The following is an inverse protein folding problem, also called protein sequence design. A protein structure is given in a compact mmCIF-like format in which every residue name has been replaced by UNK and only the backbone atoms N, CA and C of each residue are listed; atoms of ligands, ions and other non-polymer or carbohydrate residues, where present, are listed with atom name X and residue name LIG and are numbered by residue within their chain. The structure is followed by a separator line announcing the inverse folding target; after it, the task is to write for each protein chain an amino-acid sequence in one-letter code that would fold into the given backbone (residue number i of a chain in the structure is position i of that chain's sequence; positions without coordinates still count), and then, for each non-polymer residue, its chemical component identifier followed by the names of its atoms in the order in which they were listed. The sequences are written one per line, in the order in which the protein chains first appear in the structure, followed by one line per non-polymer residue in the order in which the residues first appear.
data_IF_810389938047
#
_entry.id   IF_810389938047
#
_cell.length_a   1.000
_cell.length_b   1.000
_cell.length_c   1.000
_cell.angle_alpha   90.00
_cell.angle_beta   90.00
_cell.angle_gamma   90.00
#
_symmetry.space_group_name_H-M   'P 1'
#
loop_
_entity.id
_entity.type
_entity.pdbx_description
1 polymer ?
#
# COMPACT_ATOMS: atom_id res chain seq x y z
N UNK A 1 -2.88 25.06 21.68
CA UNK A 1 -3.29 24.55 20.74
C UNK A 1 -2.71 22.64 20.56
N UNK A 2 -4.36 21.92 20.15
CA UNK A 2 -4.47 20.53 20.65
C UNK A 2 -3.39 19.90 19.56
N UNK A 3 -2.55 19.07 20.02
CA UNK A 3 -1.81 18.11 19.71
C UNK A 3 -2.30 16.58 19.44
N UNK A 4 -3.60 16.17 19.18
CA UNK A 4 -4.55 14.99 19.04
C UNK A 4 -3.75 14.53 17.27
N UNK A 5 -3.31 13.31 17.58
CA UNK A 5 -2.85 12.09 15.92
C UNK A 5 -4.19 12.46 15.43
N UNK A 6 -4.34 12.34 13.89
CA UNK A 6 -5.40 12.21 13.14
C UNK A 6 -6.12 10.91 13.51
N UNK A 7 -7.36 11.48 13.88
CA UNK A 7 -8.36 10.36 14.29
C UNK A 7 -8.85 9.67 12.85
N UNK A 8 -9.29 8.69 12.75
CA UNK A 8 -10.13 7.62 11.84
C UNK A 8 -10.88 8.37 11.01
N UNK A 9 -11.78 9.53 11.29
CA UNK A 9 -12.75 10.07 10.56
C UNK A 9 -11.47 11.25 10.22
N UNK A 10 -10.57 11.95 10.64
CA UNK A 10 -9.64 12.43 9.62
C UNK A 10 -9.28 12.19 8.35
N UNK A 11 -8.50 10.85 8.60
CA UNK A 11 -8.41 10.37 7.46
C UNK A 11 -9.06 10.04 6.38
N UNK A 12 -10.31 9.56 6.63
CA UNK A 12 -11.46 9.27 5.79
C UNK A 12 -11.97 10.83 5.12
N UNK A 13 -11.71 11.73 5.17
CA UNK A 13 -12.00 12.89 5.25
C UNK A 13 -10.95 13.65 4.52
N UNK A 14 -9.83 13.63 4.33
CA UNK A 14 -8.51 13.78 3.73
C UNK A 14 -8.51 13.28 2.61
N UNK A 15 -9.22 11.86 2.74
CA UNK A 15 -9.46 11.41 1.23
C UNK A 15 -10.59 11.25 0.67
N UNK A 16 -11.87 11.95 1.58
CA UNK A 16 -12.99 12.12 0.35
C UNK A 16 -13.04 14.14 0.12
N UNK A 17 -11.63 14.58 0.38
CA UNK A 17 -11.54 16.09 -0.10
C UNK A 17 -11.91 16.98 0.89
N UNK A 18 -12.83 15.91 2.27
CA UNK A 18 -13.24 17.59 2.58
C UNK A 18 -12.09 17.84 4.48
N UNK A 19 -11.39 17.03 4.32
CA UNK A 19 -10.19 17.25 5.21
C UNK A 19 -8.97 17.90 5.00
N UNK A 20 -8.29 17.55 5.58
CA UNK A 20 -6.81 18.33 5.67
C UNK A 20 -5.57 16.88 6.91
N UNK A 21 -4.32 17.18 6.03
CA UNK A 21 -3.61 16.38 6.94
C UNK A 21 -3.06 17.51 8.13
N UNK A 22 -2.48 17.15 9.00
CA UNK A 22 -2.18 18.04 10.53
C UNK A 22 -1.04 19.19 9.81
N UNK A 23 -0.95 19.82 8.54
CA UNK A 23 -0.16 20.45 8.02
C UNK A 23 -1.53 21.01 7.67
N UNK A 24 -2.50 21.29 7.51
CA UNK A 24 -3.44 21.31 6.84
C UNK A 24 -3.44 21.77 4.72
N UNK A 25 -2.75 20.34 4.76
CA UNK A 25 -2.47 20.47 3.37
C UNK A 25 -3.77 19.67 3.29
N UNK A 26 -4.25 19.32 1.65
CA UNK A 26 -5.69 18.31 1.36
C UNK A 26 -4.55 17.65 0.51
N UNK A 27 -5.52 16.42 -0.01
CA UNK A 27 -4.98 15.19 -0.74
C UNK A 27 -4.67 15.96 -1.93
N UNK A 28 -5.74 16.94 -2.60
CA UNK A 28 -5.68 17.50 -4.19
C UNK A 28 -4.72 18.34 -4.32
N UNK A 29 -3.96 19.14 -3.42
CA UNK A 29 -2.81 19.97 -2.76
C UNK A 29 -1.38 19.11 -2.97
N UNK A 30 -1.51 17.84 -2.46
CA UNK A 30 -0.16 16.86 -2.75
C UNK A 30 -0.16 16.54 -3.92
N UNK A 31 -1.67 15.79 -4.51
CA UNK A 31 -1.57 15.17 -5.68
C UNK A 31 -0.86 16.80 -6.92
N UNK A 32 -0.86 17.69 -6.67
CA UNK A 32 -0.64 18.62 -8.02
C UNK A 32 1.09 19.17 -7.26
N UNK A 33 1.72 18.58 -6.47
CA UNK A 33 3.32 19.15 -6.43
C UNK A 33 3.94 18.59 -7.36
N UNK A 34 4.75 19.15 -7.81
CA UNK A 34 6.20 18.91 -8.15
C UNK A 34 6.73 17.64 -7.90
N UNK A 35 7.96 17.48 -8.07
CA UNK A 35 9.54 15.93 -7.97
C UNK A 35 9.85 17.01 -6.75
N UNK A 36 10.10 17.92 -6.97
CA UNK A 36 11.06 18.36 -5.96
C UNK A 36 10.59 18.83 -4.91
N UNK A 37 8.77 19.32 -4.88
CA UNK A 37 7.92 19.26 -3.48
C UNK A 37 7.60 17.84 -2.63
N UNK A 38 7.84 17.28 -3.79
CA UNK A 38 7.54 15.37 -2.89
C UNK A 38 9.09 14.72 -2.24
N UNK A 39 10.37 15.59 -3.03
CA UNK A 39 11.44 15.17 -2.23
C UNK A 39 11.53 16.26 -1.50
N UNK A 40 11.20 17.27 -1.35
CA UNK A 40 11.58 18.35 -0.28
C UNK A 40 10.83 18.02 1.29
N UNK A 41 8.86 17.63 0.94
CA UNK A 41 8.77 17.02 2.18
C UNK A 41 8.10 15.70 1.88
N UNK A 42 8.30 15.13 3.26
CA UNK A 42 8.27 13.77 2.97
C UNK A 42 7.29 13.08 3.90
N UNK A 43 6.88 13.99 4.61
CA UNK A 43 6.13 13.68 6.04
C UNK A 43 4.62 13.19 5.09
N UNK A 44 4.08 13.61 4.68
CA UNK A 44 3.44 13.46 3.68
C UNK A 44 2.91 12.03 3.56
N UNK A 45 3.62 11.02 3.05
CA UNK A 45 3.97 9.76 2.83
C UNK A 45 3.25 8.91 4.03
N UNK A 46 3.08 9.75 5.11
CA UNK A 46 2.57 8.72 6.35
C UNK A 46 0.87 8.82 5.88
N UNK A 47 0.63 10.17 5.54
CA UNK A 47 -0.87 10.35 5.80
C UNK A 47 -1.42 9.72 4.60
N UNK A 48 -0.98 9.75 3.39
CA UNK A 48 -1.32 9.71 2.10
C UNK A 48 -0.97 7.94 1.17
N UNK A 49 -0.34 6.84 2.56
CA UNK A 49 -0.18 5.79 2.70
C UNK A 49 -0.17 5.19 4.06
N UNK A 50 -0.69 5.32 5.08
CA UNK A 50 -0.91 4.95 6.30
C UNK A 50 -0.96 3.46 6.49
N UNK A 51 -0.30 3.12 7.28
CA UNK A 51 -0.17 1.82 7.98
C UNK A 51 -1.24 1.20 8.90
N UNK A 52 -1.45 -0.04 8.86
CA UNK A 52 -2.21 -0.45 10.80
C UNK A 52 -0.83 -0.16 11.60
N UNK A 53 0.30 -0.20 11.24
CA UNK A 53 1.42 -0.52 12.63
C UNK A 53 1.46 1.10 12.60
N UNK A 54 1.50 1.96 14.14
CA UNK A 54 1.84 2.86 14.17
C UNK A 54 3.72 3.11 13.91
N UNK A 55 3.85 4.38 13.56
CA UNK A 55 5.00 4.82 12.92
C UNK A 55 5.96 5.22 14.04
N UNK A 56 7.13 4.39 14.36
CA UNK A 56 7.95 4.67 15.07
C UNK A 56 8.44 6.17 15.06
N UNK A 57 8.60 7.24 13.84
CA UNK A 57 9.27 8.24 13.48
C UNK A 57 8.06 9.75 13.66
N UNK A 58 6.95 9.08 13.53
CA UNK A 58 5.78 10.55 13.68
C UNK A 58 4.73 9.62 14.64
N UNK A 59 4.72 9.83 15.95
CA UNK A 59 3.99 9.15 16.66
C UNK A 59 2.66 9.89 16.25
N UNK A 60 2.06 10.80 15.62
CA UNK A 60 0.67 11.77 14.87
C UNK A 60 0.51 11.10 13.70
N UNK A 61 1.05 10.38 12.53
CA UNK A 61 0.63 9.94 11.74
C UNK A 61 -0.42 9.09 12.03
N UNK A 62 -1.61 8.63 10.75
CA UNK A 62 -2.44 8.18 11.06
C UNK A 62 -2.39 6.43 11.05
N UNK A 63 -3.14 5.83 11.53
CA UNK A 63 -3.27 4.49 11.39
C UNK A 63 -4.51 3.72 10.78
N UNK A 64 -4.17 2.85 10.28
CA UNK A 64 -5.17 2.23 9.62
C UNK A 64 -6.21 1.17 10.70
N UNK A 65 -6.86 1.11 11.58
CA UNK A 65 -7.60 0.79 12.14
C UNK A 65 -9.13 0.23 11.48
N UNK A 66 -9.71 -0.75 11.78
CA UNK A 66 -10.82 -1.20 11.56
C UNK A 66 -11.91 -0.29 10.74
N UNK A 67 -12.33 0.72 11.64
CA UNK A 67 -13.20 1.85 10.37
C UNK A 67 -12.23 2.17 9.22
N UNK A 68 -11.04 2.75 9.04
CA UNK A 68 -10.63 3.22 8.06
C UNK A 68 -10.41 1.86 6.84
N UNK A 69 -10.05 0.41 7.59
CA UNK A 69 -10.03 -0.53 7.09
C UNK A 69 -11.40 -1.43 6.00
N UNK A 70 -12.08 -1.06 6.52
CA UNK A 70 -14.16 -1.44 5.78
C UNK A 70 -14.32 -0.23 5.09
N UNK A 71 -13.94 0.57 5.33
CA UNK A 71 -14.30 2.15 5.15
C UNK A 71 -13.68 2.05 3.27
N UNK A 72 -12.27 1.76 2.95
CA UNK A 72 -11.93 1.51 2.01
C UNK A 72 -12.10 0.35 1.27
N UNK A 73 -12.28 -0.34 2.09
CA UNK A 73 -13.02 -1.94 1.34
C UNK A 73 -14.24 -1.90 0.42
N UNK A 74 -15.31 -0.98 1.49
CA UNK A 74 -16.43 -0.89 0.95
C UNK A 74 -16.98 0.08 -0.13
N UNK A 75 -15.90 1.47 -0.23
CA UNK A 75 -16.35 2.31 -0.77
C UNK A 75 -15.27 2.73 -2.20
N UNK A 76 -15.68 2.61 -3.45
CA UNK A 76 -14.94 2.75 -4.23
C UNK A 76 -14.20 3.89 -4.63
N UNK A 77 -15.10 5.52 -4.18
CA UNK A 77 -14.25 6.67 -3.81
C UNK A 77 -13.11 6.94 -3.43
N UNK A 78 -13.00 6.08 -2.24
CA UNK A 78 -11.66 6.19 -1.51
C UNK A 78 -10.86 5.33 -2.24
N UNK A 79 -10.99 4.03 -2.55
CA UNK A 79 -10.09 3.70 -3.30
C UNK A 79 -9.63 4.13 -5.32
N UNK A 80 -10.35 4.81 -5.26
CA UNK A 80 -10.05 5.88 -6.80
C UNK A 80 -9.18 6.83 -6.18
N UNK A 81 -9.57 7.35 -5.30
CA UNK A 81 -8.49 8.71 -4.55
C UNK A 81 -7.14 7.85 -4.24
N UNK A 82 -6.97 6.81 -3.41
CA UNK A 82 -5.48 6.10 -3.32
C UNK A 82 -5.12 5.70 -4.50
N UNK A 83 -5.89 5.41 -5.54
CA UNK A 83 -5.19 5.21 -7.10
C UNK A 83 -4.69 6.16 -7.34
N UNK A 84 -5.17 7.47 -7.50
CA UNK A 84 -4.75 8.34 -8.17
C UNK A 84 -3.36 8.82 -6.85
N UNK A 85 -3.44 8.72 -5.77
CA UNK A 85 -2.27 8.94 -4.58
C UNK A 85 -1.24 7.91 -5.64
N UNK A 86 -1.41 6.83 -5.65
CA UNK A 86 -0.69 5.76 -6.38
C UNK A 86 -0.33 6.25 -7.84
N UNK A 87 -0.77 6.43 -8.86
CA UNK A 87 -0.39 7.29 -9.49
C UNK A 87 0.40 8.08 -9.80
N UNK A 88 0.23 8.95 -8.37
CA UNK A 88 1.15 10.19 -8.27
C UNK A 88 2.62 10.12 -8.01
N UNK A 89 2.74 8.58 -7.46
CA UNK A 89 3.96 8.34 -6.33
C UNK A 89 4.59 7.58 -7.23
N UNK A 90 4.14 6.53 -8.63
CA UNK A 90 4.55 6.01 -9.76
C UNK A 90 5.17 7.11 -10.73
N UNK A 91 4.56 7.93 -10.98
CA UNK A 91 5.16 9.36 -11.66
C UNK A 91 6.60 9.86 -10.96
N UNK A 92 6.29 10.20 -9.59
CA UNK A 92 7.37 10.23 -8.95
C UNK A 92 9.22 9.62 -9.33
N UNK A 93 8.17 7.89 -9.19
CA UNK A 93 9.70 7.10 -9.16
C UNK A 93 9.39 6.73 -10.61
N UNK A 94 9.30 7.64 -12.17
CA UNK A 94 9.56 7.09 -12.97
C UNK A 94 8.25 5.98 -14.04
N UNK A 95 7.59 5.11 -13.18
CA UNK A 95 6.71 4.56 -13.82
C UNK A 95 4.75 4.95 -13.75
N UNK A 96 4.30 4.31 -14.51
CA UNK A 96 2.75 4.22 -14.62
C UNK A 96 2.24 3.53 -14.57
N UNK A 97 0.80 3.78 -14.24
CA UNK A 97 -0.13 2.67 -13.68
C UNK A 97 -1.00 2.70 -15.43
N UNK A 98 -1.27 1.28 -15.77
CA UNK A 98 -1.91 0.91 -16.77
C UNK A 98 -2.84 -0.71 -16.69
N UNK A 99 -3.55 -1.19 -17.55
CA UNK A 99 -3.66 -2.44 -17.78
C UNK A 99 -3.32 -3.34 -18.92
N UNK A 100 -3.72 -4.65 -18.13
CA UNK A 100 -3.44 -5.65 -19.24
C UNK A 100 -4.53 -5.92 -19.90
N UNK A 101 -4.43 -6.94 -21.04
CA UNK A 101 -6.03 -7.18 -21.51
C UNK A 101 -6.92 -7.86 -21.32
N UNK A 102 -6.76 -8.43 -20.04
CA UNK A 102 -7.57 -8.71 -18.87
C UNK A 102 -8.29 -7.85 -17.60
N UNK A 103 -7.93 -6.47 -18.15
CA UNK A 103 -8.44 -5.46 -17.43
C UNK A 103 -7.66 -5.18 -15.96
N UNK A 104 -6.47 -6.10 -15.26
CA UNK A 104 -5.64 -6.22 -14.52
C UNK A 104 -4.31 -5.33 -14.18
N UNK A 105 -4.05 -4.31 -13.60
CA UNK A 105 -3.05 -3.17 -13.15
C UNK A 105 -1.88 -3.96 -13.21
N UNK A 106 -1.20 -3.22 -14.39
CA UNK A 106 0.35 -3.31 -14.47
C UNK A 106 0.89 -2.10 -14.30
N UNK A 107 1.93 -2.23 -13.67
CA UNK A 107 3.20 -1.25 -13.32
C UNK A 107 4.05 -1.19 -14.87
N UNK A 108 4.10 -0.22 -15.03
CA UNK A 108 5.66 0.25 -16.44
C UNK A 108 6.11 1.00 -16.41
N UNK A 109 7.41 1.25 -17.11
CA UNK A 109 8.26 2.62 -17.10
C UNK A 109 7.56 3.63 -18.21
N UNK A 110 7.14 4.45 -16.88
CA UNK A 110 6.95 5.87 -17.89
C UNK A 110 7.40 7.07 -18.59
N UNK A 111 7.09 8.00 -19.19
CA UNK A 111 7.92 8.45 -20.08
C UNK A 111 8.55 9.29 -19.40
N UNK A 112 8.95 9.40 -17.93
CA UNK A 112 10.05 10.56 -17.36
C UNK A 112 11.18 9.06 -16.65
N UNK A 113 11.05 7.85 -16.82
CA UNK A 113 11.85 6.95 -16.15
C UNK A 113 13.11 7.22 -16.13
N UNK A 114 13.76 7.80 -17.79
CA UNK A 114 14.92 7.48 -17.43
C UNK A 114 15.62 9.63 -16.99
N UNK A 115 14.78 10.49 -16.36
CA UNK A 115 14.99 11.24 -16.10
C UNK A 115 15.20 11.27 -14.53
N UNK A 116 14.71 10.46 -14.34
CA UNK A 116 14.47 10.46 -12.32
C UNK A 116 15.23 8.93 -11.74
N UNK A 117 16.70 8.45 -13.04
CA UNK A 117 17.45 6.89 -12.22
C UNK A 117 18.00 7.01 -10.85
N UNK A 118 17.72 8.74 -10.46
CA UNK A 118 18.49 8.50 -9.12
C UNK A 118 17.78 8.74 -7.86
N UNK A 119 16.18 8.60 -7.98
CA UNK A 119 15.30 8.96 -6.88
C UNK A 119 14.90 7.86 -6.12
N UNK A 120 15.08 6.04 -6.39
CA UNK A 120 15.24 5.42 -5.56
C UNK A 120 16.08 4.16 -5.26
N UNK A 121 16.61 4.23 -6.75
CA UNK A 121 17.33 2.86 -6.96
C UNK A 121 18.85 2.86 -6.29
N UNK A 122 19.08 3.20 -5.18
CA UNK A 122 20.25 3.60 -4.36
C UNK A 122 20.40 2.78 -3.45
N UNK A 123 21.87 1.97 -3.39
CA UNK A 123 21.64 1.23 -2.13
C UNK A 123 21.23 1.51 -0.53
N UNK A 124 21.17 2.64 -0.20
CA UNK A 124 20.25 3.17 1.31
C UNK A 124 19.65 4.62 0.85
N UNK A 125 18.71 4.00 0.53
CA UNK A 125 18.01 5.23 0.32
C UNK A 125 16.65 5.25 0.95
N UNK A 126 15.86 6.47 1.55
CA UNK A 126 15.25 6.30 2.48
C UNK A 126 13.78 5.93 2.00
N UNK A 127 13.56 6.12 0.21
CA UNK A 127 12.53 5.91 -0.76
C UNK A 127 12.41 4.14 -0.56
N UNK A 128 13.37 3.33 -0.33
CA UNK A 128 13.04 1.89 0.15
C UNK A 128 12.04 1.33 1.24
N UNK A 129 11.87 2.04 2.10
CA UNK A 129 11.11 2.43 3.14
C UNK A 129 9.98 3.22 2.97
N UNK A 130 10.07 4.09 2.06
CA UNK A 130 8.31 4.49 1.50
C UNK A 130 7.93 3.26 0.35
N UNK A 131 8.66 2.81 -0.30
CA UNK A 131 8.31 2.12 -0.94
C UNK A 131 7.40 0.96 -0.44
N UNK A 132 8.10 0.29 0.71
CA UNK A 132 7.49 -0.70 1.61
C UNK A 132 6.28 -0.68 2.10
N UNK A 133 6.32 1.20 2.40
CA UNK A 133 5.07 1.34 3.07
C UNK A 133 3.97 1.23 2.32
N UNK A 134 4.38 1.77 0.94
CA UNK A 134 3.12 2.38 -0.48
C UNK A 134 2.30 0.62 -0.43
N UNK A 135 3.50 -0.19 -0.60
CA UNK A 135 2.74 -1.62 -1.18
C UNK A 135 1.84 -1.68 -0.20
N UNK A 136 2.71 -1.78 1.63
CA UNK A 136 1.79 -2.43 2.45
C UNK A 136 0.61 -1.93 2.67
N UNK A 137 0.52 -0.39 2.39
CA UNK A 137 -0.85 0.42 2.85
C UNK A 137 -1.91 0.13 1.44
N UNK A 138 -1.42 0.26 0.17
CA UNK A 138 -2.45 -0.18 -0.98
C UNK A 138 -3.09 -1.75 -0.67
N UNK A 139 -1.99 -3.03 -0.12
CA UNK A 139 -2.28 -4.29 -0.03
C UNK A 139 -3.81 -3.74 1.25
N UNK A 140 -3.86 -3.11 2.43
CA UNK A 140 -4.32 -3.21 3.62
C UNK A 140 -5.67 -2.64 2.93
N UNK A 141 -5.61 -1.64 2.22
CA UNK A 141 -6.85 -0.65 2.17
C UNK A 141 -7.26 -0.90 0.57
N UNK A 142 -6.81 -2.51 -0.16
CA UNK A 142 -8.09 -2.85 -0.56
C UNK A 142 -7.35 -2.71 -2.16
N UNK A 143 -6.32 -2.48 -2.58
CA UNK A 143 -5.66 -2.27 -4.09
C UNK A 143 -4.82 -3.38 -4.26
N UNK A 144 -5.10 -4.68 -3.40
CA UNK A 144 -4.00 -5.65 -3.75
C UNK A 144 -3.36 -6.33 -4.50
N UNK A 145 -4.30 -5.82 -5.98
CA UNK A 145 -3.32 -6.06 -7.23
C UNK A 145 -2.54 -5.30 -7.80
N UNK A 146 -2.78 -3.68 -7.42
CA UNK A 146 -1.83 -2.38 -7.88
C UNK A 146 -0.44 -2.96 -6.81
N UNK A 147 -0.88 -2.86 -6.03
CA UNK A 147 0.48 -3.36 -5.13
C UNK A 147 1.34 -4.31 -5.58
N UNK A 148 1.30 -5.90 -6.15
CA UNK A 148 1.40 -7.17 -6.59
C UNK A 148 2.33 -6.49 -7.97
N UNK A 149 1.49 -5.54 -8.98
CA UNK A 149 1.54 -4.75 -10.04
C UNK A 149 3.10 -3.36 -9.68
N UNK A 150 2.71 -3.26 -8.55
CA UNK A 150 3.99 -2.39 -8.33
C UNK A 150 5.66 -3.20 -7.54
N UNK A 151 5.13 -4.30 -6.77
CA UNK A 151 6.35 -4.78 -6.62
C UNK A 151 6.73 -5.69 -7.66
N UNK A 152 6.49 -5.83 -8.62
CA UNK A 152 6.79 -6.62 -9.80
C UNK A 152 7.76 -5.88 -10.54
N UNK A 153 7.24 -4.66 -10.57
CA UNK A 153 7.70 -3.71 -11.11
C UNK A 153 9.32 -3.08 -10.78
N UNK A 154 9.22 -2.58 -9.60
CA UNK A 154 10.33 -2.91 -8.79
C UNK A 154 11.29 -3.47 -8.97
N UNK A 155 11.03 -5.17 -8.78
CA UNK A 155 11.86 -6.17 -8.67
C UNK A 155 12.53 -6.06 -10.30
N UNK A 156 11.65 -6.26 -11.31
CA UNK A 156 12.23 -6.62 -12.77
C UNK A 156 13.16 -4.82 -12.87
N UNK A 157 13.45 -4.21 -11.95
CA UNK A 157 14.06 -3.00 -12.58
C UNK A 157 15.36 -2.46 -11.46
N UNK A 158 14.99 -3.02 -9.86
CA UNK A 158 16.06 -2.94 -9.43
C UNK A 158 17.14 -3.91 -9.48
N UNK A 159 18.57 -2.30 -10.03
CA UNK A 159 19.90 -2.66 -10.15
C UNK A 159 20.73 -2.50 -9.06
N UNK A 160 20.68 -1.76 -7.95
CA UNK A 160 21.05 -1.40 -6.49
C UNK A 160 20.88 -1.47 -5.87
N UNK A 161 19.35 -2.54 -5.70
CA UNK A 161 18.78 -2.31 -4.27
C UNK A 161 19.70 -3.67 -3.65
N UNK A 162 19.47 -3.20 -1.92
CA UNK A 162 19.94 -4.31 -1.52
C UNK A 162 19.09 -5.62 -1.46
N UNK A 163 19.50 -6.45 -0.87
CA UNK A 163 18.59 -8.35 -0.36
C UNK A 163 17.67 -7.71 -0.02
N UNK A 164 18.26 -7.04 1.49
CA UNK A 164 17.22 -6.97 2.58
C UNK A 164 15.82 -6.12 2.13
N UNK A 165 16.02 -4.91 1.55
CA UNK A 165 15.05 -4.19 0.97
C UNK A 165 13.95 -4.64 0.11
N UNK A 166 14.43 -6.09 -0.53
CA UNK A 166 13.68 -6.58 -1.41
C UNK A 166 13.22 -7.75 -1.03
N UNK A 167 13.56 -8.24 0.46
CA UNK A 167 12.42 -8.70 0.97
C UNK A 167 11.84 -7.98 1.56
N UNK A 168 11.82 -6.90 2.33
CA UNK A 168 10.67 -6.01 3.31
C UNK A 168 9.55 -5.78 1.91
N UNK A 169 10.28 -5.51 0.40
CA UNK A 169 9.18 -5.48 -0.31
C UNK A 169 8.43 -6.53 -0.58
N UNK A 170 8.81 -7.84 -0.95
CA UNK A 170 8.54 -9.30 -1.01
C UNK A 170 7.46 -9.43 0.22
N UNK A 171 7.67 -9.25 1.42
CA UNK A 171 6.84 -9.50 2.53
C UNK A 171 5.78 -8.22 2.37
N UNK A 172 5.90 -7.11 2.02
CA UNK A 172 4.84 -6.14 2.57
C UNK A 172 4.12 -6.59 0.91
N UNK A 173 4.27 -7.36 -0.15
CA UNK A 173 3.31 -7.40 -1.25
C UNK A 173 2.86 -8.71 -0.59
N UNK A 174 3.31 -10.00 -0.01
CA UNK A 174 2.89 -11.22 -0.68
C UNK A 174 2.45 -11.36 0.84
N UNK A 175 3.10 -11.50 2.01
CA UNK A 175 2.37 -11.83 3.48
C UNK A 175 1.07 -11.34 4.05
N UNK A 176 0.73 -12.50 4.70
CA UNK A 176 -0.68 -12.30 5.67
C UNK A 176 -0.77 -10.76 6.28
N UNK A 177 -1.69 -10.08 5.69
CA UNK A 177 -1.93 -8.83 5.82
C UNK A 177 -2.04 -8.73 7.76
N UNK A 178 -1.86 -9.46 8.66
CA UNK A 178 -1.93 -9.64 9.76
C UNK A 178 -0.34 -8.86 10.22
N UNK A 179 0.36 -9.58 9.54
CA UNK A 179 1.72 -9.91 10.05
C UNK A 179 2.22 -8.50 9.13
N UNK A 180 3.56 -7.81 10.39
CA UNK A 180 3.61 -6.55 10.01
C UNK A 180 5.32 -6.94 9.20
N UNK A 181 5.44 -6.48 7.52
CA UNK A 181 6.45 -7.17 7.36
C UNK A 181 7.76 -7.01 7.52
N UNK A 182 8.60 -6.21 8.73
CA UNK A 182 9.30 -6.37 9.65
C UNK A 182 9.70 -7.34 10.38
N UNK A 183 8.49 -8.53 10.72
CA UNK A 183 8.99 -9.23 11.67
C UNK A 183 9.83 -10.26 11.24
N UNK A 184 10.65 -10.99 11.63
CA UNK A 184 11.52 -11.71 11.83
C UNK A 184 11.33 -13.10 12.25
N UNK A 185 11.90 -14.20 12.02
CA UNK A 185 11.67 -15.77 12.29
C UNK A 185 10.17 -15.85 12.77
N UNK A 186 8.63 -15.08 11.74
CA UNK A 186 7.65 -16.38 12.45
C UNK A 186 7.33 -16.50 10.61
N UNK A 187 6.70 -17.77 10.71
CA UNK A 187 5.78 -18.20 9.97
C UNK A 187 4.76 -17.15 9.26
N UNK A 188 4.89 -17.02 7.75
CA UNK A 188 3.75 -16.18 6.84
C UNK A 188 2.33 -16.65 7.41
N UNK A 189 2.20 -18.18 7.45
CA UNK A 189 0.28 -18.36 8.18
C UNK A 189 0.37 -18.12 9.94
N UNK A 190 1.23 -17.95 10.70
CA UNK A 190 0.90 -17.08 12.21
C UNK A 190 -0.11 -16.34 11.90
N UNK A 191 -1.58 -16.44 12.55
CA UNK A 191 -2.36 -16.26 12.30
C UNK A 191 -3.11 -15.33 14.44
N UNK A 192 -1.94 -15.71 14.97
CA UNK A 192 -2.16 -15.26 16.53
C UNK A 192 -1.47 -13.87 16.40
N UNK A 193 -0.92 -13.65 15.81
CA UNK A 193 0.38 -12.32 15.55
C UNK A 193 -0.91 -11.12 14.82
N UNK A 194 -0.31 -9.65 15.32
CA UNK A 194 -0.50 -8.84 14.69
C UNK A 194 -2.46 -8.08 15.25
N UNK A 195 -2.76 -6.71 14.66
CA UNK A 195 -4.16 -6.55 15.04
C UNK A 195 -5.12 -7.37 14.49
N UNK A 196 -6.20 -7.17 15.44
CA UNK A 196 -7.28 -8.44 15.18
C UNK A 196 -8.11 -8.58 14.03
N UNK A 197 -8.24 -7.00 13.62
CA UNK A 197 -9.19 -7.22 12.18
C UNK A 197 -8.64 -7.73 11.09
N UNK A 198 -7.24 -7.33 11.18
CA UNK A 198 -6.63 -7.81 10.07
C UNK A 198 -6.43 -9.54 9.90
N UNK A 199 -6.14 -9.88 11.31
CA UNK A 199 -5.97 -11.45 11.36
C UNK A 199 -7.80 -12.20 11.26
N UNK A 200 -8.88 -11.54 11.70
CA UNK A 200 -10.61 -12.31 11.06
C UNK A 200 -10.34 -12.07 10.17
N UNK A 201 -10.15 -10.53 9.09
CA UNK A 201 -10.15 -10.72 8.03
C UNK A 201 -8.97 -11.74 6.93
N UNK A 202 -8.31 -12.09 7.57
CA UNK A 202 -7.31 -13.06 7.05
C UNK A 202 -7.89 -14.48 7.09
N UNK A 203 -8.73 -14.75 8.70
CA UNK A 203 -9.38 -16.17 8.81
C UNK A 203 -10.63 -16.05 7.71
N UNK A 204 -11.10 -14.82 7.70
CA UNK A 204 -12.46 -15.13 6.65
C UNK A 204 -12.00 -15.49 5.14
N UNK A 205 -11.03 -14.64 4.69
CA UNK A 205 -10.55 -14.92 3.40
C UNK A 205 -9.89 -16.25 2.91
N UNK A 206 -9.64 -17.00 3.77
CA UNK A 206 -8.95 -18.69 4.34
C UNK A 206 -10.32 -19.28 4.21
N UNK A 207 -11.43 -19.36 4.78
CA UNK A 207 -12.77 -20.12 4.51
C UNK A 207 -13.13 -19.96 3.72
N UNK A 208 -13.33 -18.14 3.19
CA UNK A 208 -13.61 -18.56 1.38
C UNK A 208 -13.02 -19.43 0.31
N UNK A 209 -11.53 -19.36 0.71
CA UNK A 209 -10.65 -19.79 -0.34
C UNK A 209 -11.06 -21.49 -0.29
N UNK A 210 -11.46 -21.97 0.79
CA UNK A 210 -11.40 -23.27 0.84
C UNK A 210 -12.85 -23.40 0.40
N UNK A 211 -13.66 -22.93 0.69
CA UNK A 211 -15.05 -23.27 0.66
C UNK A 211 -14.96 -23.25 -1.17
N UNK A 212 -14.14 -22.17 -1.83
CA UNK A 212 -14.27 -22.25 -3.45
C UNK A 212 -13.54 -23.41 -3.83
N UNK A 213 -12.60 -24.10 -3.21
CA UNK A 213 -11.70 -25.40 -3.64
C UNK A 213 -12.63 -26.24 -3.34
N UNK A 214 -13.72 -26.75 -2.17
CA UNK A 214 -13.88 -27.83 -2.38
C UNK A 214 -15.03 -27.70 -3.32
N UNK A 215 -16.35 -26.76 -3.83
CA UNK A 215 -17.10 -26.09 -4.81
C UNK A 215 -16.11 -26.78 -6.04
N UNK A 216 -14.85 -26.38 -6.47
CA UNK A 216 -14.45 -26.68 -7.82
C UNK A 216 -14.38 -28.37 -7.51
N UNK A 217 -13.83 -28.85 -6.29
CA UNK A 217 -13.90 -29.96 -6.80
C UNK A 217 -14.95 -31.49 -6.76
N UNK A 218 -16.56 -30.69 -6.15
CA UNK A 218 -17.59 -30.76 -6.55
C UNK A 218 -17.88 -31.21 -7.83
N UNK A 219 -17.51 -29.85 -8.82
CA UNK A 219 -18.04 -29.80 -9.71
C UNK A 219 -17.06 -30.78 -11.17
N UNK A 220 -16.49 -31.27 -10.34
CA UNK A 220 -15.26 -31.61 -11.23
C UNK A 220 -15.61 -33.33 -11.30
N UNK A 221 -16.10 -33.70 -9.83
CA UNK A 221 -16.95 -35.21 -9.55
C UNK A 221 -17.93 -35.29 -10.52
N UNK A 222 -18.68 -34.87 -10.48
CA UNK A 222 -20.36 -35.01 -10.98
C UNK A 222 -20.09 -35.07 -12.82
N UNK A 223 -19.32 -33.92 -12.98
CA UNK A 223 -18.55 -34.31 -14.75
C UNK A 223 -17.90 -35.22 -14.90
N UNK A 224 -17.89 -36.10 -14.27
CA UNK A 224 -16.50 -37.38 -14.56
C UNK A 224 -17.49 -38.72 -14.91
#
# INVERSE_FOLDING_TARGET
MDSSALTTKDLIAFYEGTGTDRRGRSLSQILRWSAVNLERHHDYIQTVFPLPERSAIDWYAPVIDSEVFEAFRSRSGLKDNLTDAFKKILWFYGFELGTDAENKPIVKKGSNYQANPKVWNHRFDHNHLRISRIIRSLRVLGLEDEAVAFYNALSANSTGSNSQSREFWRRAAFRSLNLRPDLEDVDDSDRSIGPKFLRDFEEERNLAAADAEEEQEEDQSESS
#
